data_IF_664031470460
#
_entry.id   IF_664031470460
#
_cell.length_a   1.000
_cell.length_b   1.000
_cell.length_c   1.000
_cell.angle_alpha   90.00
_cell.angle_beta   90.00
_cell.angle_gamma   90.00
#
_symmetry.space_group_name_H-M   'P 1'
#
loop_
_entity.id
_entity.type
_entity.pdbx_description
1 polymer ?
#
# COMPACT_ATOMS: atom_id res chain seq x y z
N UNK A 1 23.96 10.14 -5.13
CA UNK A 1 22.41 10.08 -5.32
C UNK A 1 21.94 8.34 -5.46
N UNK A 2 21.57 8.29 -4.02
CA UNK A 2 21.26 6.79 -4.13
C UNK A 2 19.85 6.40 -5.59
N UNK A 3 20.18 5.33 -6.37
CA UNK A 3 18.89 4.87 -6.62
C UNK A 3 17.58 4.96 -5.86
N UNK A 4 16.26 5.99 -5.32
CA UNK A 4 15.16 5.91 -4.96
C UNK A 4 14.67 4.27 -5.57
N UNK A 5 15.11 3.60 -4.64
CA UNK A 5 14.68 1.74 -4.67
C UNK A 5 13.06 1.82 -3.91
N UNK A 6 12.31 2.46 -5.28
CA UNK A 6 10.58 2.36 -4.64
C UNK A 6 10.15 0.76 -5.11
N UNK A 7 10.24 -0.23 -4.30
CA UNK A 7 9.41 -1.04 -3.54
C UNK A 7 7.82 -0.77 -4.23
N UNK A 8 7.65 -1.12 -5.63
CA UNK A 8 6.27 -0.61 -6.00
C UNK A 8 5.11 -1.32 -5.32
N UNK A 9 4.11 -1.13 -4.95
CA UNK A 9 2.90 -2.17 -4.38
C UNK A 9 2.55 -2.64 -5.79
N UNK A 10 2.62 -3.71 -5.55
CA UNK A 10 1.96 -5.06 -7.05
C UNK A 10 0.32 -4.57 -6.90
N UNK A 11 0.26 -5.32 -8.11
CA UNK A 11 -1.40 -5.73 -8.14
C UNK A 11 -1.60 -6.36 -7.02
N UNK A 12 -3.16 -6.11 -7.15
CA UNK A 12 -3.95 -6.85 -6.14
C UNK A 12 -4.12 -8.60 -6.11
N UNK A 13 -4.11 -9.27 -5.38
CA UNK A 13 -4.64 -10.79 -5.83
C UNK A 13 -6.06 -10.91 -6.23
N UNK A 14 -6.84 -10.18 -6.30
CA UNK A 14 -7.97 -9.74 -6.96
C UNK A 14 -7.64 -9.35 -8.53
N UNK A 15 -6.98 -8.83 -8.98
CA UNK A 15 -6.47 -8.16 -10.13
C UNK A 15 -7.21 -6.89 -10.34
N UNK A 16 -7.21 -6.44 -9.27
CA UNK A 16 -7.56 -4.57 -8.94
C UNK A 16 -5.99 -4.28 -8.54
N UNK A 17 -5.83 -2.64 -8.97
CA UNK A 17 -4.43 -1.90 -8.85
C UNK A 17 -4.44 -1.36 -7.35
N UNK A 18 -3.20 -1.56 -7.01
CA UNK A 18 -3.24 -0.23 -5.49
C UNK A 18 -3.02 1.07 -6.08
N UNK A 19 -4.37 1.59 -4.83
CA UNK A 19 -3.90 3.29 -4.47
C UNK A 19 -3.43 3.54 -3.48
N UNK A 20 -2.52 4.47 -3.40
CA UNK A 20 -1.40 4.97 -2.33
C UNK A 20 -2.05 6.25 -1.69
N UNK A 21 -2.62 6.80 -0.04
CA UNK A 21 -2.63 7.74 0.01
C UNK A 21 -1.46 7.73 1.54
N UNK A 22 -1.51 8.82 2.11
CA UNK A 22 -0.60 9.27 2.97
C UNK A 22 -1.24 11.08 4.05
N UNK A 23 0.01 11.22 4.03
CA UNK A 23 0.36 12.40 4.71
C UNK A 23 0.02 13.57 3.88
N UNK A 24 -1.20 14.52 3.99
CA UNK A 24 -1.30 15.98 2.89
C UNK A 24 -1.40 16.94 4.39
N UNK A 25 -1.32 18.13 3.63
CA UNK A 25 -1.73 19.21 4.01
C UNK A 25 -2.38 19.19 5.53
N UNK A 26 -3.77 19.21 4.84
CA UNK A 26 -4.63 18.89 5.67
C UNK A 26 -4.64 17.91 7.02
N UNK A 27 -3.93 16.46 6.68
CA UNK A 27 -3.38 15.90 7.77
C UNK A 27 -1.77 15.12 7.58
N UNK A 28 -1.22 15.97 8.29
CA UNK A 28 0.37 15.67 7.74
C UNK A 28 1.05 15.22 8.83
N UNK A 29 0.26 14.26 9.87
CA UNK A 29 0.63 13.14 10.83
C UNK A 29 -0.09 12.15 10.72
N UNK A 30 -1.13 11.49 9.12
CA UNK A 30 -1.62 10.85 9.09
C UNK A 30 -0.50 9.41 8.99
N UNK A 31 -1.00 7.98 8.82
CA UNK A 31 -0.35 7.04 8.61
C UNK A 31 -0.58 7.09 6.70
N UNK A 32 0.71 6.25 5.90
CA UNK A 32 0.56 5.95 4.73
C UNK A 32 -0.12 4.62 4.97
N UNK A 33 -0.84 4.73 3.82
CA UNK A 33 -1.93 3.50 3.29
C UNK A 33 -2.43 3.10 1.79
N UNK A 34 -2.44 1.82 1.81
CA UNK A 34 -2.62 1.23 0.22
C UNK A 34 -3.77 0.38 0.26
N UNK A 35 -4.77 0.49 -0.86
CA UNK A 35 -6.29 0.28 -0.50
C UNK A 35 -5.85 -0.65 -2.21
N UNK A 36 -6.94 -1.89 -2.35
CA UNK A 36 -7.19 -2.00 -3.61
C UNK A 36 -8.33 -0.77 -4.46
N UNK A 37 -8.22 -0.84 -5.64
CA UNK A 37 -9.41 -0.02 -6.24
C UNK A 37 -10.78 -0.76 -6.31
N UNK A 38 -10.15 -1.77 -6.35
CA UNK A 38 -11.61 -3.05 -6.97
C UNK A 38 -12.71 -2.70 -5.76
N UNK A 39 -13.80 -2.28 -5.53
CA UNK A 39 -14.70 -2.43 -4.75
C UNK A 39 -15.50 -3.74 -3.97
N UNK A 40 -15.00 -4.61 -4.68
CA UNK A 40 -15.30 -5.92 -4.26
C UNK A 40 -14.46 -6.30 -3.18
N UNK A 41 -12.97 -6.36 -3.45
CA UNK A 41 -12.06 -5.96 -2.66
C UNK A 41 -11.68 -5.11 -1.27
N UNK A 42 -11.98 -5.72 -0.24
CA UNK A 42 -11.90 -5.40 1.00
C UNK A 42 -9.63 -4.86 1.31
N UNK A 43 -9.30 -5.63 0.63
CA UNK A 43 -8.00 -5.42 0.71
C UNK A 43 -7.17 -3.88 1.00
N UNK A 44 -6.66 -4.03 2.01
CA UNK A 44 -5.48 -2.87 2.82
C UNK A 44 -4.51 -3.01 3.63
N UNK A 45 -3.77 -2.16 3.81
CA UNK A 45 -2.15 -1.99 3.98
C UNK A 45 -2.41 -0.57 4.68
N UNK A 46 -1.28 -0.47 5.38
CA UNK A 46 -1.10 0.73 6.41
C UNK A 46 0.06 0.52 7.29
N UNK A 47 0.88 1.54 6.94
CA UNK A 47 2.61 1.50 7.80
C UNK A 47 2.64 3.59 8.02
N UNK A 48 3.25 3.85 9.02
CA UNK A 48 4.51 4.86 9.66
C UNK A 48 5.01 5.64 8.57
N UNK A 49 5.53 5.10 7.89
CA UNK A 49 6.07 4.96 6.32
C UNK A 49 5.39 4.41 5.32
N UNK A 50 5.73 5.10 3.86
CA UNK A 50 5.14 4.41 2.82
C UNK A 50 5.99 2.92 2.48
N UNK A 51 7.52 2.83 2.81
CA UNK A 51 7.87 1.76 2.81
C UNK A 51 7.07 0.37 3.21
N UNK A 52 6.74 1.02 4.71
CA UNK A 52 6.02 0.35 5.69
C UNK A 52 4.89 -0.66 4.78
N UNK A 53 3.69 0.86 4.63
CA UNK A 53 2.58 0.32 3.87
C UNK A 53 2.63 -0.47 2.53
N UNK A 54 4.28 -0.55 1.78
CA UNK A 54 4.31 -1.63 0.78
C UNK A 54 4.68 -2.63 0.90
N UNK A 55 5.18 -2.29 2.34
CA UNK A 55 5.70 -4.27 2.85
C UNK A 55 4.36 -5.06 2.99
N UNK A 56 3.95 -4.49 3.87
CA UNK A 56 2.67 -5.09 4.57
C UNK A 56 2.06 -5.11 3.02
N UNK A 57 1.46 -4.82 2.10
CA UNK A 57 0.92 -4.90 1.11
C UNK A 57 1.11 -5.78 0.17
N UNK A 58 2.46 -6.15 -0.30
CA UNK A 58 3.29 -6.85 -0.88
C UNK A 58 3.27 -8.22 -0.35
N UNK A 59 3.11 -8.58 1.22
CA UNK A 59 3.31 -9.86 1.68
C UNK A 59 1.81 -10.45 1.94
N UNK A 60 0.54 -8.95 1.57
CA UNK A 60 -1.09 -9.92 1.88
C UNK A 60 -1.15 -10.10 0.14
N UNK A 61 -0.66 -9.49 -0.43
CA UNK A 61 -0.86 -10.30 -1.85
C UNK A 61 0.12 -11.37 -1.90
N UNK A 62 1.25 -11.62 -1.83
CA UNK A 62 1.44 -12.97 -2.01
C UNK A 62 1.12 -13.82 -0.75
N UNK A 63 0.32 -13.51 0.40
CA UNK A 63 -0.11 -14.48 1.27
C UNK A 63 -1.22 -13.83 1.25
N UNK A 64 -2.31 -14.10 0.83
CA UNK A 64 -4.14 -13.65 1.56
C UNK A 64 -4.95 -14.28 2.05
N UNK A 65 -3.89 -15.07 3.19
CA UNK A 65 -4.73 -16.32 4.00
C UNK A 65 -3.80 -16.15 5.37
N UNK A 66 -2.79 -15.36 5.22
CA UNK A 66 -1.66 -15.19 6.83
C UNK A 66 -2.48 -14.12 7.22
#
# INVERSE_FOLDING_TARGET
>A
MEAIKIREAVACHCGGHPKIFGPCEFAPRSHWGIYCDNPACECMASGVSLDDAVEDWNLKQVHPYL
#
